data_IF_676752786930
#
_entry.id   IF_676752786930
#
_cell.length_a   1.000
_cell.length_b   1.000
_cell.length_c   1.000
_cell.angle_alpha   90.00
_cell.angle_beta   90.00
_cell.angle_gamma   90.00
#
_symmetry.space_group_name_H-M   'P 1'
#
loop_
_entity.id
_entity.type
_entity.pdbx_description
1 polymer ?
#
# COMPACT_ATOMS: atom_id res chain seq x y z
N UNK A 1 -13.67 -16.15 47.49
CA UNK A 1 -12.30 -17.47 47.07
C UNK A 1 -11.41 -16.50 45.91
N UNK A 2 -10.59 -15.69 45.89
CA UNK A 2 -9.97 -14.82 44.74
C UNK A 2 -9.47 -15.31 43.93
N UNK A 3 -9.69 -14.51 42.60
CA UNK A 3 -9.84 -14.68 41.57
C UNK A 3 -8.18 -15.39 40.99
N UNK A 4 -7.13 -14.22 41.66
CA UNK A 4 -5.76 -14.94 41.40
C UNK A 4 -5.19 -16.09 41.67
N UNK A 5 -6.05 -16.55 42.14
CA UNK A 5 -5.74 -18.30 42.83
C UNK A 5 -5.92 -19.11 41.83
N UNK A 6 -6.80 -18.81 41.21
CA UNK A 6 -7.47 -19.53 39.72
C UNK A 6 -6.36 -18.97 38.74
N UNK A 7 -5.86 -18.09 38.83
CA UNK A 7 -4.51 -17.71 37.73
C UNK A 7 -3.72 -18.52 37.87
N UNK A 8 -3.01 -18.84 38.67
CA UNK A 8 -1.74 -19.68 39.40
C UNK A 8 -1.62 -20.98 39.07
N UNK A 9 -3.29 -22.12 39.11
CA UNK A 9 -3.46 -23.09 38.55
C UNK A 9 -3.21 -23.34 37.39
N UNK A 10 -3.86 -22.45 36.83
CA UNK A 10 -3.61 -22.94 35.26
C UNK A 10 -2.00 -22.46 34.09
N UNK A 11 -1.28 -21.31 34.58
CA UNK A 11 -0.02 -21.59 34.33
C UNK A 11 1.07 -22.71 34.47
N UNK A 12 0.19 -23.59 35.77
CA UNK A 12 1.56 -24.89 35.77
C UNK A 12 1.16 -26.07 34.84
N UNK A 13 0.33 -25.71 34.01
CA UNK A 13 -0.46 -27.24 33.21
C UNK A 13 0.56 -27.37 32.09
N UNK A 14 1.05 -26.47 31.57
CA UNK A 14 1.62 -26.37 29.71
C UNK A 14 3.56 -26.28 29.52
N UNK A 15 3.93 -26.93 30.47
CA UNK A 15 5.17 -26.97 30.60
C UNK A 15 5.89 -28.39 30.70
N UNK A 16 5.30 -29.53 29.88
CA UNK A 16 5.25 -31.20 29.87
C UNK A 16 4.99 -31.82 28.82
N UNK A 17 5.74 -30.67 27.69
CA UNK A 17 6.18 -31.73 26.37
C UNK A 17 7.29 -31.42 25.80
N UNK A 18 8.90 -32.15 25.87
CA UNK A 18 9.85 -31.82 25.29
C UNK A 18 10.97 -32.96 25.70
N UNK A 19 11.62 -32.92 24.38
CA UNK A 19 12.98 -34.18 24.87
C UNK A 19 12.32 -35.52 24.51
N UNK A 20 12.48 -36.20 23.19
CA UNK A 20 12.90 -37.47 23.06
C UNK A 20 13.12 -37.24 21.71
N UNK A 21 14.85 -38.46 21.04
CA UNK A 21 16.35 -38.06 21.35
C UNK A 21 16.83 -38.71 20.38
N UNK A 22 18.56 -37.94 19.56
CA UNK A 22 19.24 -38.70 19.30
C UNK A 22 18.63 -39.66 17.51
N UNK A 23 19.70 -39.50 16.56
CA UNK A 23 19.61 -40.31 15.44
C UNK A 23 20.96 -41.46 15.65
N UNK A 24 21.12 -42.37 14.72
CA UNK A 24 22.02 -41.81 13.49
C UNK A 24 21.50 -42.65 12.00
N UNK A 25 22.27 -41.85 11.07
CA UNK A 25 22.11 -42.44 9.84
C UNK A 25 22.10 -43.50 9.42
N UNK A 26 21.63 -43.84 8.19
CA UNK A 26 22.46 -44.30 7.12
C UNK A 26 21.56 -44.74 5.68
N UNK A 27 22.20 -44.24 4.61
CA UNK A 27 22.26 -44.48 3.16
C UNK A 27 21.57 -46.31 2.80
N UNK A 28 20.52 -46.15 1.98
CA UNK A 28 19.39 -47.33 1.37
C UNK A 28 18.67 -47.21 -0.20
N UNK A 29 19.35 -48.02 -1.41
CA UNK A 29 18.64 -47.71 -2.52
C UNK A 29 17.52 -48.36 -2.67
N UNK A 30 16.66 -48.12 -3.54
CA UNK A 30 15.80 -49.31 -4.42
C UNK A 30 14.28 -49.52 -3.64
N UNK A 31 13.23 -50.40 -4.06
CA UNK A 31 12.51 -50.23 -5.28
C UNK A 31 11.31 -50.04 -5.81
N UNK A 32 11.09 -49.85 -6.64
CA UNK A 32 9.38 -50.16 -7.33
C UNK A 32 8.21 -50.67 -6.69
N UNK A 33 6.98 -50.49 -6.73
CA UNK A 33 6.42 -51.14 -8.11
C UNK A 33 5.46 -50.67 -9.08
N UNK A 34 5.56 -50.88 -10.02
CA UNK A 34 4.18 -51.02 -11.10
C UNK A 34 3.10 -50.96 -10.94
N UNK A 35 2.89 -50.30 -12.16
CA UNK A 35 1.82 -50.70 -13.26
C UNK A 35 2.21 -49.66 -14.45
N UNK A 36 2.15 -49.72 -15.45
CA UNK A 36 1.69 -50.66 -16.66
C UNK A 36 -0.19 -51.01 -16.90
N UNK A 37 -0.88 -50.84 -18.07
CA UNK A 37 -0.12 -50.17 -19.34
C UNK A 37 -1.15 -49.41 -20.15
N UNK A 38 -1.17 -48.67 -21.26
CA UNK A 38 -0.56 -49.05 -22.46
C UNK A 38 -2.32 -49.66 -23.26
N UNK A 39 -2.84 -49.16 -24.61
CA UNK A 39 -2.35 -48.56 -25.88
C UNK A 39 -3.62 -48.05 -26.34
N UNK A 40 -3.95 -47.55 -27.56
CA UNK A 40 -3.18 -47.01 -28.74
C UNK A 40 -4.15 -46.19 -29.74
N UNK A 41 -3.64 -45.10 -30.24
CA UNK A 41 -4.63 -44.23 -31.68
C UNK A 41 -3.93 -43.68 -32.16
N UNK A 42 -3.68 -43.92 -33.72
CA UNK A 42 -2.70 -43.73 -34.81
C UNK A 42 -3.33 -42.58 -35.59
N UNK A 43 -2.49 -42.28 -36.72
CA UNK A 43 -3.29 -41.42 -38.22
C UNK A 43 -3.22 -40.11 -38.04
N UNK A 44 -3.03 -39.00 -38.78
CA UNK A 44 -1.66 -38.78 -39.94
C UNK A 44 -1.10 -37.72 -40.04
N UNK A 45 -0.33 -37.79 -41.10
CA UNK A 45 0.49 -36.78 -41.91
C UNK A 45 -0.13 -35.60 -42.53
N UNK A 46 0.88 -34.41 -42.82
CA UNK A 46 1.16 -34.00 -44.31
C UNK A 46 1.58 -32.20 -43.36
N UNK A 47 2.98 -32.52 -44.43
CA UNK A 47 3.45 -30.75 -44.63
C UNK A 47 3.70 -30.37 -45.43
N UNK A 48 3.88 -28.90 -45.82
CA UNK A 48 4.23 -28.13 -46.79
C UNK A 48 5.13 -27.25 -46.62
N UNK A 49 6.21 -27.51 -47.13
CA UNK A 49 6.86 -26.02 -47.97
C UNK A 49 6.00 -24.90 -49.09
N UNK A 50 6.29 -23.78 -49.38
CA UNK A 50 7.42 -22.65 -49.27
C UNK A 50 6.96 -21.68 -49.86
N UNK A 51 7.88 -20.33 -49.51
CA UNK A 51 7.96 -19.51 -50.66
C UNK A 51 8.99 -17.96 -49.67
N UNK A 52 9.97 -17.72 -50.83
CA UNK A 52 10.67 -16.49 -50.43
C UNK A 52 10.38 -15.02 -51.10
N UNK A 53 11.79 -14.39 -50.68
CA UNK A 53 11.96 -13.04 -51.18
C UNK A 53 11.36 -11.85 -50.82
N UNK A 54 11.82 -10.97 -49.78
CA UNK A 54 12.88 -9.59 -51.13
C UNK A 54 12.08 -8.90 -52.13
N UNK A 55 12.68 -7.78 -52.00
CA UNK A 55 13.30 -6.74 -51.80
C UNK A 55 13.25 -5.71 -50.71
N UNK A 56 13.71 -4.26 -50.57
CA UNK A 56 14.50 -3.74 -51.17
C UNK A 56 15.08 -2.46 -50.21
N UNK A 57 15.67 -1.91 -50.65
CA UNK A 57 16.80 -0.63 -50.08
C UNK A 57 15.84 0.65 -50.04
N UNK A 58 15.79 1.59 -48.95
CA UNK A 58 16.41 2.75 -48.64
C UNK A 58 16.89 3.47 -47.36
N UNK A 59 18.25 2.99 -47.40
CA UNK A 59 18.79 4.89 -46.80
C UNK A 59 19.02 6.28 -47.29
N UNK A 60 18.54 6.93 -47.15
CA UNK A 60 19.61 8.30 -47.17
C UNK A 60 19.55 9.18 -45.84
N UNK A 61 21.14 9.06 -45.88
CA UNK A 61 21.12 10.85 -44.83
C UNK A 61 21.91 11.38 -45.67
N UNK A 62 22.48 12.94 -45.42
CA UNK A 62 22.98 13.90 -45.85
C UNK A 62 21.77 14.87 -45.44
N UNK A 63 21.83 16.23 -44.81
CA UNK A 63 23.24 17.21 -45.21
C UNK A 63 23.34 18.12 -44.39
N UNK A 64 24.55 18.83 -44.12
CA UNK A 64 25.37 20.03 -42.91
C UNK A 64 24.53 21.25 -43.24
N UNK A 65 25.27 22.18 -42.37
CA UNK A 65 25.52 23.60 -42.33
C UNK A 65 24.12 24.27 -40.96
N UNK A 66 24.85 24.99 -40.20
CA UNK A 66 25.75 25.75 -40.39
C UNK A 66 25.83 26.34 -38.83
N UNK A 67 27.48 26.46 -38.82
CA UNK A 67 27.76 27.43 -37.55
C UNK A 67 28.70 28.70 -38.12
N UNK A 68 28.44 30.02 -37.41
CA UNK A 68 29.86 30.61 -37.40
C UNK A 68 29.53 31.96 -36.47
N UNK A 69 30.62 31.65 -35.20
CA UNK A 69 30.96 32.71 -34.45
C UNK A 69 29.68 33.66 -33.62
N UNK A 70 29.85 33.70 -32.08
CA UNK A 70 30.85 34.51 -31.58
C UNK A 70 31.18 35.99 -31.35
N UNK A 71 30.84 36.65 -31.11
CA UNK A 71 31.52 37.96 -30.73
C UNK A 71 31.59 38.26 -28.58
N UNK A 72 32.61 39.31 -28.41
CA UNK A 72 33.08 39.21 -26.92
C UNK A 72 33.75 40.38 -26.56
N UNK A 73 32.26 40.72 -25.54
CA UNK A 73 33.20 41.34 -24.05
C UNK A 73 33.28 42.72 -24.24
N UNK A 74 33.49 43.66 -23.66
CA UNK A 74 33.15 44.21 -22.21
C UNK A 74 32.85 44.89 -21.39
N UNK A 75 32.63 45.55 -19.80
CA UNK A 75 32.40 46.56 -19.29
C UNK A 75 31.01 47.19 -19.18
N UNK A 76 30.52 47.70 -17.93
CA UNK A 76 31.13 47.89 -16.93
C UNK A 76 29.97 48.03 -15.24
N UNK A 77 31.38 47.45 -14.44
CA UNK A 77 30.31 47.71 -13.36
C UNK A 77 30.21 49.38 -12.77
N UNK A 78 30.27 49.63 -11.45
CA UNK A 78 28.83 50.57 -10.62
C UNK A 78 29.34 51.41 -10.20
N UNK A 79 28.46 52.41 -9.53
CA UNK A 79 28.38 53.58 -8.78
C UNK A 79 27.46 52.97 -7.26
N UNK A 80 28.76 53.07 -6.27
CA UNK A 80 28.14 52.33 -5.07
C UNK A 80 27.57 53.60 -3.94
N UNK A 81 26.63 52.47 -3.16
CA UNK A 81 25.97 53.55 -1.64
C UNK A 81 25.34 54.80 -1.64
N UNK A 82 24.30 55.04 -0.77
CA UNK A 82 24.04 54.59 1.10
C UNK A 82 23.20 54.03 1.40
N UNK A 83 22.76 53.88 2.61
CA UNK A 83 21.88 52.84 2.84
C UNK A 83 20.62 54.09 4.44
N UNK A 84 19.79 53.13 4.38
CA UNK A 84 18.86 53.34 5.82
C UNK A 84 17.49 52.65 5.16
N UNK A 85 16.66 51.88 6.15
CA UNK A 85 16.96 51.91 7.63
C UNK A 85 16.04 50.95 8.12
N UNK A 86 16.57 50.51 9.23
CA UNK A 86 14.99 49.25 10.14
C UNK A 86 15.33 49.56 11.66
N UNK A 87 14.17 49.81 12.15
CA UNK A 87 12.93 48.81 12.18
C UNK A 87 11.76 49.21 12.31
N UNK A 88 10.82 48.11 12.06
CA UNK A 88 9.30 48.00 13.18
C UNK A 88 9.15 46.79 13.44
N UNK A 89 9.24 46.36 14.61
CA UNK A 89 9.39 44.64 15.40
C UNK A 89 7.63 44.10 15.06
N UNK A 90 6.80 43.51 14.69
CA UNK A 90 6.18 42.57 14.36
C UNK A 90 6.56 41.54 15.98
N UNK A 91 5.24 41.66 16.91
CA UNK A 91 5.42 40.90 18.03
C UNK A 91 5.70 39.54 17.66
N UNK A 92 5.94 38.75 18.58
CA UNK A 92 6.04 37.20 18.37
C UNK A 92 4.80 36.92 19.29
N UNK A 93 3.55 36.11 18.56
CA UNK A 93 2.54 35.82 19.48
C UNK A 93 2.91 34.63 19.88
N UNK A 94 3.29 34.05 20.93
CA UNK A 94 3.02 32.92 21.57
C UNK A 94 2.32 31.42 21.62
N UNK A 95 2.63 30.92 21.39
CA UNK A 95 1.27 29.99 21.17
C UNK A 95 0.67 29.46 21.95
N UNK A 96 -0.76 29.54 21.78
CA UNK A 96 -1.94 29.54 22.38
C UNK A 96 -2.11 27.50 22.50
N UNK A 97 -2.02 27.64 23.59
CA UNK A 97 -1.81 25.83 23.90
C UNK A 97 -3.51 25.32 23.82
N UNK A 98 -3.87 24.56 22.67
CA UNK A 98 -5.07 24.30 22.39
C UNK A 98 -5.27 22.91 23.33
N UNK A 99 -5.98 22.77 24.29
CA UNK A 99 -6.76 21.97 25.08
C UNK A 99 -7.14 20.97 24.46
N UNK A 100 -5.89 19.90 25.30
CA UNK A 100 -6.67 18.39 24.49
C UNK A 100 -7.99 18.01 24.50
N UNK A 101 -8.28 17.91 22.82
CA UNK A 101 -9.72 17.54 22.93
C UNK A 101 -10.20 15.97 22.90
N UNK A 102 -10.91 15.66 23.74
CA UNK A 102 -10.98 14.76 24.83
C UNK A 102 -12.07 13.65 23.79
N UNK A 103 -11.72 12.56 23.75
CA UNK A 103 -12.16 11.47 22.37
C UNK A 103 -13.75 11.46 22.50
N UNK A 104 -13.98 12.83 21.41
CA UNK A 104 -15.46 12.75 20.89
C UNK A 104 -16.00 11.28 19.82
N UNK A 105 -16.93 10.44 20.41
CA UNK A 105 -17.25 9.49 19.47
C UNK A 105 -17.24 9.79 17.89
N UNK A 106 -16.44 8.89 16.92
CA UNK A 106 -16.57 8.85 16.11
C UNK A 106 -17.82 9.55 15.02
N UNK A 107 -17.78 10.19 14.16
CA UNK A 107 -19.08 10.76 13.64
C UNK A 107 -19.30 11.09 11.85
N UNK A 108 -18.44 9.79 11.72
CA UNK A 108 -18.34 9.38 10.06
C UNK A 108 -17.88 7.94 10.07
N UNK A 109 -17.49 7.06 8.62
CA UNK A 109 -17.94 5.78 8.27
C UNK A 109 -16.45 5.70 8.59
N UNK A 110 -15.42 6.74 8.06
CA UNK A 110 -14.17 6.29 8.14
C UNK A 110 -12.73 7.02 8.91
N UNK A 111 -13.60 8.02 10.47
CA UNK A 111 -13.40 7.70 11.47
C UNK A 111 -13.74 6.59 12.46
N UNK A 112 -14.77 5.75 12.11
CA UNK A 112 -15.40 4.79 12.79
C UNK A 112 -14.39 3.52 12.75
N UNK A 113 -13.64 3.72 11.77
CA UNK A 113 -13.09 2.60 10.88
C UNK A 113 -11.50 2.54 11.16
N UNK A 114 -11.45 4.13 11.25
CA UNK A 114 -9.66 4.27 11.67
C UNK A 114 -9.60 3.98 13.61
N UNK A 115 -11.11 4.59 13.96
CA UNK A 115 -10.87 4.35 15.15
C UNK A 115 -10.75 2.53 15.88
N UNK A 116 -11.50 2.04 15.11
CA UNK A 116 -10.92 0.21 14.89
C UNK A 116 -9.79 -0.15 14.35
N UNK A 117 -9.28 0.20 13.61
CA UNK A 117 -8.20 0.23 13.07
C UNK A 117 -7.33 0.28 14.22
N UNK A 118 -7.10 1.38 15.06
CA UNK A 118 -5.90 2.18 16.30
C UNK A 118 -5.98 0.81 17.79
N UNK A 119 -8.27 -0.10 17.86
CA UNK A 119 -7.69 -0.71 18.83
C UNK A 119 -7.83 -1.89 18.16
N UNK A 120 -7.54 -2.74 17.29
CA UNK A 120 -7.27 -3.83 16.36
C UNK A 120 -5.30 -4.09 16.42
N UNK A 121 -4.66 -3.02 15.82
CA UNK A 121 -3.22 -2.97 15.13
C UNK A 121 -2.07 -2.81 15.87
N UNK A 122 -2.55 -3.34 17.24
CA UNK A 122 -1.33 -3.71 18.56
C UNK A 122 -1.52 -5.28 18.83
N UNK A 123 -2.59 -5.97 18.16
CA UNK A 123 -3.00 -7.45 18.20
C UNK A 123 -2.58 -8.32 16.91
N UNK A 124 -2.88 -7.68 15.74
CA UNK A 124 -2.81 -8.11 14.39
C UNK A 124 -1.69 -8.12 14.13
N UNK A 125 -1.10 -9.26 13.62
CA UNK A 125 0.29 -10.03 13.18
C UNK A 125 0.63 -9.56 11.75
N UNK A 126 -0.42 -9.27 10.70
CA UNK A 126 -0.65 -8.97 9.32
C UNK A 126 -1.05 -7.84 8.73
N UNK A 127 -1.19 -6.47 7.54
CA UNK A 127 -2.07 -5.96 6.97
C UNK A 127 -3.51 -6.49 6.49
N UNK A 128 -3.20 -8.29 6.32
CA UNK A 128 -4.37 -8.67 6.05
C UNK A 128 -5.55 -9.07 7.29
N UNK A 129 -4.74 -9.38 7.76
CA UNK A 129 -5.73 -9.77 9.61
C UNK A 129 -6.31 -8.68 9.95
N UNK A 130 -6.03 -7.32 9.57
CA UNK A 130 -6.14 -5.86 9.98
C UNK A 130 -7.29 -5.92 8.83
N UNK A 131 -7.14 -5.52 7.69
CA UNK A 131 -8.01 -5.96 6.68
C UNK A 131 -9.40 -6.64 6.49
N UNK A 132 -9.66 -7.95 7.02
CA UNK A 132 -9.96 -8.60 7.44
C UNK A 132 -11.10 -8.25 8.55
N UNK A 133 -10.46 -7.83 9.55
CA UNK A 133 -11.20 -7.31 11.00
C UNK A 133 -12.19 -6.15 10.54
N UNK A 134 -11.64 -5.23 9.57
CA UNK A 134 -12.19 -3.91 8.96
C UNK A 134 -13.21 -3.87 8.29
N UNK A 135 -12.63 -4.83 7.33
CA UNK A 135 -13.89 -5.30 6.32
C UNK A 135 -15.30 -5.99 7.00
N UNK A 136 -14.80 -6.67 7.88
CA UNK A 136 -15.90 -7.20 8.84
C UNK A 136 -16.75 -6.04 9.85
N UNK A 137 -16.40 -4.67 9.71
CA UNK A 137 -16.75 -4.20 10.60
C UNK A 137 -18.45 -3.74 10.78
N UNK A 138 -19.26 -3.63 11.08
CA UNK A 138 -21.08 -3.54 11.05
C UNK A 138 -21.55 -2.65 10.96
N UNK A 139 -20.53 -0.96 10.53
CA UNK A 139 -20.63 0.03 10.14
C UNK A 139 -20.80 -0.37 8.49
N UNK A 140 -20.34 -1.72 7.92
CA UNK A 140 -20.75 -1.47 6.69
C UNK A 140 -21.52 -2.52 6.02
N UNK A 141 -22.55 -2.19 5.59
CA UNK A 141 -23.65 -2.82 4.84
C UNK A 141 -23.57 -3.49 3.80
N UNK A 142 -22.10 -3.78 3.49
CA UNK A 142 -21.93 -4.58 1.99
C UNK A 142 -21.47 -5.87 2.60
N UNK A 143 -21.53 -6.72 1.62
CA UNK A 143 -20.88 -8.06 1.46
C UNK A 143 -19.18 -7.60 1.01
N UNK A 144 -18.31 -7.78 1.94
CA UNK A 144 -17.39 -6.59 1.67
C UNK A 144 -15.83 -7.91 1.29
N UNK A 145 -14.67 -7.90 0.28
CA UNK A 145 -13.16 -8.79 0.60
C UNK A 145 -12.12 -7.66 0.79
N UNK A 146 -11.18 -8.56 0.68
CA UNK A 146 -10.16 -8.24 0.68
C UNK A 146 -8.99 -9.09 -0.23
N UNK A 147 -8.11 -7.97 -0.97
CA UNK A 147 -6.84 -8.59 -1.65
C UNK A 147 -5.58 -7.67 -1.65
N UNK A 148 -4.32 -8.49 -1.56
CA UNK A 148 -3.35 -8.17 -1.40
C UNK A 148 -2.75 -7.12 -2.70
N UNK A 149 -2.16 -6.54 -2.23
CA UNK A 149 -1.54 -5.47 -3.29
C UNK A 149 0.10 -5.62 -3.23
N UNK A 150 0.72 -5.18 -4.46
CA UNK A 150 2.42 -4.66 -4.53
C UNK A 150 2.41 -3.31 -4.28
N UNK A 151 3.83 -2.99 -4.76
CA UNK A 151 4.56 -1.50 -4.11
C UNK A 151 3.98 -1.23 -5.85
N UNK A 152 3.19 -0.40 -5.70
CA UNK A 152 3.27 0.64 -7.53
C UNK A 152 2.07 1.11 -7.56
N UNK A 153 1.44 0.74 -8.97
CA UNK A 153 -0.34 2.13 -9.36
C UNK A 153 -0.97 1.18 -8.26
N UNK A 154 -1.55 1.98 -7.57
CA UNK A 154 -3.11 1.48 -6.95
C UNK A 154 -3.99 2.53 -6.81
N UNK A 155 -5.33 1.86 -7.01
CA UNK A 155 -6.46 2.10 -6.96
C UNK A 155 -6.66 3.68 -6.05
N UNK A 156 -7.43 4.50 -6.33
CA UNK A 156 -7.73 5.52 -5.27
C UNK A 156 -6.36 6.95 -5.51
N UNK A 157 -5.26 6.24 -5.69
CA UNK A 157 -4.25 6.85 -5.75
C UNK A 157 -3.81 7.96 -7.22
N UNK A 158 -4.39 8.37 -8.27
CA UNK A 158 -3.92 8.98 -9.08
C UNK A 158 -2.85 8.10 -10.14
N UNK A 159 -2.02 8.74 -10.94
CA UNK A 159 -0.72 8.37 -11.36
C UNK A 159 0.69 8.34 -10.58
N UNK A 160 0.52 7.85 -9.24
CA UNK A 160 1.51 7.90 -8.47
C UNK A 160 1.55 6.28 -8.18
N UNK A 161 3.24 6.60 -7.94
CA UNK A 161 3.57 4.83 -7.26
C UNK A 161 3.30 5.15 -6.23
N UNK A 162 2.53 4.08 -5.12
CA UNK A 162 3.01 3.69 -3.57
C UNK A 162 4.03 3.03 -3.20
N UNK A 163 5.02 3.22 -2.95
CA UNK A 163 6.46 2.08 -2.19
C UNK A 163 6.53 2.42 -0.72
N UNK A 164 7.30 1.44 -0.28
CA UNK A 164 8.21 1.72 0.75
C UNK A 164 7.09 0.69 2.15
N UNK A 165 6.21 -0.12 1.52
CA UNK A 165 5.54 -1.04 2.64
C UNK A 165 6.38 -2.25 2.14
N UNK A 166 6.55 -3.23 2.99
CA UNK A 166 6.49 -5.11 3.04
C UNK A 166 5.43 -5.81 3.18
N UNK A 167 4.00 -5.67 3.28
CA UNK A 167 3.01 -5.72 3.11
C UNK A 167 1.62 -4.28 2.44
N UNK A 168 0.81 -5.16 1.94
CA UNK A 168 -0.34 -4.00 1.62
C UNK A 168 -1.31 -4.96 1.12
N UNK A 169 -2.82 -4.26 1.53
CA UNK A 169 -3.81 -4.77 1.54
C UNK A 169 -4.89 -3.99 1.49
N UNK A 170 -5.79 -4.23 -0.26
CA UNK A 170 -6.76 -3.60 0.04
C UNK A 170 -7.83 -4.21 0.37
N UNK A 171 -9.21 -3.32 0.78
CA UNK A 171 -10.23 -4.21 0.85
C UNK A 171 -11.54 -2.99 0.89
N UNK A 172 -12.73 -3.36 0.77
CA UNK A 172 -14.12 -2.95 0.24
C UNK A 172 -14.99 -4.03 -0.56
N UNK A 173 -15.96 -3.37 -0.92
CA UNK A 173 -17.61 -3.99 -1.12
C UNK A 173 -16.98 -4.52 -2.46
N UNK A 174 -17.59 -6.07 -2.80
CA UNK A 174 -17.42 -6.98 -3.75
C UNK A 174 -18.06 -6.38 -5.04
N UNK A 175 -18.96 -5.09 -4.67
CA UNK A 175 -19.84 -4.14 -5.88
C UNK A 175 -19.52 -3.53 -6.09
N UNK A 176 -18.69 -2.83 -7.27
CA UNK A 176 -17.95 -1.76 -7.40
C UNK A 176 -18.98 -0.51 -7.40
N UNK A 177 -20.62 -0.42 -7.39
CA UNK A 177 -21.22 0.56 -7.02
C UNK A 177 -21.25 0.97 -5.99
N UNK A 178 -20.46 1.30 -5.18
CA UNK A 178 -20.47 1.79 -4.02
C UNK A 178 -19.20 2.45 -3.73
N UNK A 179 -18.97 3.60 -3.37
CA UNK A 179 -17.97 5.06 -3.23
C UNK A 179 -16.81 4.43 -2.28
N UNK A 180 -16.09 2.96 -1.68
CA UNK A 180 -15.52 2.78 -0.50
C UNK A 180 -14.51 2.05 -1.49
N UNK A 181 -13.18 2.35 -0.98
CA UNK A 181 -11.99 1.73 -0.84
C UNK A 181 -11.20 2.39 0.39
N UNK A 182 -10.98 1.08 0.93
CA UNK A 182 -10.30 1.03 1.75
C UNK A 182 -8.55 -0.13 1.90
N UNK A 183 -7.76 0.58 2.52
CA UNK A 183 -6.16 0.43 2.42
C UNK A 183 -5.47 -0.07 3.88
N UNK A 184 -5.11 -1.62 4.19
CA UNK A 184 -3.97 -1.43 5.14
C UNK A 184 -2.43 -1.75 4.80
N UNK A 185 -1.60 -1.13 5.25
CA UNK A 185 -0.05 -1.46 5.19
C UNK A 185 0.83 -1.45 5.92
N UNK A 186 1.28 -2.34 6.02
CA UNK A 186 2.75 -2.56 6.95
C UNK A 186 4.24 -2.19 6.20
N UNK A 187 4.49 -1.16 6.43
CA UNK A 187 6.06 -0.47 6.39
C UNK A 187 7.14 -0.49 6.38
N UNK A 188 7.83 -0.68 5.09
CA UNK A 188 9.55 -1.19 5.18
C UNK A 188 10.44 -0.29 6.38
N UNK A 189 11.47 -1.06 7.32
CA UNK A 189 12.20 -0.64 8.13
C UNK A 189 12.76 0.77 8.04
N UNK A 190 11.74 1.40 8.37
CA UNK A 190 13.12 2.86 8.44
C UNK A 190 12.18 3.90 7.73
N UNK A 191 11.07 3.36 6.97
CA UNK A 191 9.58 4.17 6.64
C UNK A 191 9.25 5.42 7.33
N UNK A 192 8.86 6.13 7.23
CA UNK A 192 8.55 7.50 8.23
C UNK A 192 6.86 7.02 7.72
N UNK A 193 6.08 6.79 8.99
CA UNK A 193 4.70 6.33 8.76
C UNK A 193 3.74 7.81 8.34
N UNK A 194 4.34 8.60 8.70
CA UNK A 194 3.76 9.82 8.57
C UNK A 194 3.57 10.78 7.16
N UNK A 195 5.05 10.58 6.76
CA UNK A 195 5.28 10.87 5.23
C UNK A 195 4.78 9.77 4.64
N UNK A 196 4.46 8.60 4.71
CA UNK A 196 4.01 7.92 3.92
C UNK A 196 2.46 7.84 3.94
N UNK A 197 1.66 8.65 5.04
CA UNK A 197 0.26 9.25 4.57
C UNK A 197 -0.07 10.35 4.17
N UNK A 198 1.07 11.51 4.21
CA UNK A 198 1.12 12.55 3.19
C UNK A 198 1.37 11.83 1.96
N UNK A 199 2.17 11.07 1.97
CA UNK A 199 2.23 10.58 0.22
C UNK A 199 0.89 9.99 -0.23
N UNK A 200 0.40 9.29 0.15
CA UNK A 200 -1.38 8.70 0.17
C UNK A 200 -2.35 10.02 0.21
N UNK A 201 -2.08 10.64 1.01
CA UNK A 201 -2.71 11.83 1.10
C UNK A 201 -2.98 12.90 0.06
N UNK A 202 -1.44 13.13 -0.52
CA UNK A 202 -1.20 14.08 -1.45
C UNK A 202 -1.96 13.69 -2.94
N UNK A 203 -2.29 12.19 -3.36
CA UNK A 203 -2.12 11.84 -4.43
C UNK A 203 -3.52 11.14 -3.94
N UNK A 204 -4.41 11.29 -3.34
CA UNK A 204 -5.56 10.73 -3.02
C UNK A 204 -6.92 11.40 -3.82
N UNK A 205 -7.48 10.59 -4.93
CA UNK A 205 -8.63 10.71 -5.69
C UNK A 205 -10.26 10.24 -5.08
N UNK A 206 -10.70 10.85 -4.70
CA UNK A 206 -12.25 10.83 -4.12
C UNK A 206 -13.07 10.28 -5.23
N UNK A 207 -12.78 10.74 -6.69
CA UNK A 207 -13.63 10.12 -7.92
C UNK A 207 -12.31 9.32 -8.58
N UNK A 208 -11.84 8.50 -7.99
CA UNK A 208 -10.80 7.37 -8.49
C UNK A 208 -11.66 6.43 -9.76
N UNK A 209 -13.33 6.20 -9.91
CA UNK A 209 -14.08 5.65 -10.72
C UNK A 209 -14.90 6.06 -11.15
N UNK A 210 -15.39 6.63 -12.40
CA UNK A 210 -16.36 7.35 -13.03
C UNK A 210 -17.78 7.11 -12.90
N UNK A 211 -17.50 5.65 -11.85
CA UNK A 211 -19.03 5.50 -11.33
C UNK A 211 -19.51 5.95 -10.25
N UNK A 212 -18.82 6.54 -9.28
CA UNK A 212 -18.43 6.54 -7.75
C UNK A 212 -18.06 7.74 -6.97
N UNK A 213 -18.26 8.61 -6.27
CA UNK A 213 -17.55 9.53 -5.62
C UNK A 213 -17.44 9.33 -4.33
N UNK A 214 -16.21 9.06 -3.53
CA UNK A 214 -16.35 9.38 -1.67
C UNK A 214 -16.24 10.65 -1.43
N UNK A 215 -17.04 10.64 -0.37
CA UNK A 215 -17.15 11.92 0.50
C UNK A 215 -16.00 12.75 1.38
N UNK A 216 -15.32 11.56 2.19
CA UNK A 216 -14.13 11.76 2.92
C UNK A 216 -12.57 11.19 2.37
N UNK A 217 -11.74 11.42 2.71
CA UNK A 217 -10.47 10.67 3.26
C UNK A 217 -10.21 10.38 4.69
N UNK A 218 -10.06 9.67 5.34
CA UNK A 218 -9.44 8.90 6.67
C UNK A 218 -8.38 8.30 6.30
N UNK A 219 -7.42 8.57 7.34
CA UNK A 219 -5.79 7.66 6.98
C UNK A 219 -5.14 8.11 8.65
N UNK A 220 -4.26 7.11 9.12
CA UNK A 220 -3.49 7.20 10.17
C UNK A 220 -2.92 6.12 10.71
N UNK A 221 -1.85 6.00 11.80
CA UNK A 221 -0.96 5.00 11.79
C UNK A 221 -0.80 4.15 13.28
N UNK A 222 -0.51 3.17 13.46
CA UNK A 222 0.01 2.40 14.73
C UNK A 222 1.29 2.10 14.67
N UNK A 223 2.94 2.17 15.12
CA UNK A 223 3.86 1.78 14.64
C UNK A 223 3.90 2.26 13.42
N UNK A 224 4.01 1.34 12.46
CA UNK A 224 4.77 0.81 11.08
C UNK A 224 3.41 0.81 10.37
N UNK A 225 2.30 0.28 11.21
CA UNK A 225 0.95 -0.06 10.67
C UNK A 225 0.30 1.49 9.85
N UNK A 226 -0.21 0.99 9.05
CA UNK A 226 -0.94 2.81 8.15
C UNK A 226 -2.35 2.08 7.92
N UNK A 227 -3.31 3.11 8.10
CA UNK A 227 -4.48 2.89 7.67
C UNK A 227 -4.86 3.94 6.57
N UNK A 228 -5.58 3.41 5.78
CA UNK A 228 -6.21 4.70 4.73
C UNK A 228 -7.54 4.14 4.19
N UNK A 229 -8.71 5.12 4.20
CA UNK A 229 -9.47 4.81 3.22
C UNK A 229 -10.78 6.14 2.79
N UNK A 230 -11.11 6.38 1.51
CA UNK A 230 -12.21 7.15 1.13
C UNK A 230 -13.74 6.24 0.72
N UNK A 231 -14.64 6.90 1.92
CA UNK A 231 -15.23 6.55 1.76
C UNK A 231 -16.96 7.50 1.65
N UNK A 232 -18.20 7.12 1.54
CA UNK A 232 -19.20 8.28 2.36
C UNK A 232 -18.50 8.08 3.71
N UNK A 233 -19.38 9.80 4.10
CA UNK A 233 -19.39 10.23 5.77
C UNK A 233 -20.29 9.03 6.60
N UNK A 234 -21.25 8.67 5.53
CA UNK A 234 -22.13 7.56 6.08
C UNK A 234 -23.41 6.90 5.25
N UNK A 235 -23.71 5.62 5.51
CA UNK A 235 -24.55 4.66 4.78
C UNK A 235 -25.72 5.37 5.10
N UNK A 236 -26.46 6.04 4.24
CA UNK A 236 -27.88 6.19 4.21
C UNK A 236 -28.48 4.79 3.75
N UNK A 237 -29.84 4.10 4.42
CA UNK A 237 -30.48 3.05 4.28
C UNK A 237 -31.75 3.77 3.21
N UNK A 238 -31.77 3.35 2.15
CA UNK A 238 -33.29 3.43 1.03
C UNK A 238 -34.16 2.93 1.17
#
# INVERSE_FOLDING_TARGET
MNLQKKLALLLAALTLFSLVACGPAKNVTVSDPEQVEDTAGETDVTAGEEDENVTDDKKPATDESKKPADDKKPVSDPPATKPQEKPVEKPAEKPVETPDPTPSAPKTVGQALLADFKAKAGAASSAASLAEALVANPILPFAGATMPVEPGFLAGFDNAEIKGFSEGVTFGPVIGSVPFIGYVFVLENGVNASDFIATLQANANLRWNICVEAEEMVSGHVGNKVFFVMSPKEFTEE
#
